data_IF_852102786501
#
_entry.id   IF_852102786501
#
_cell.length_a   1.000
_cell.length_b   1.000
_cell.length_c   1.000
_cell.angle_alpha   90.00
_cell.angle_beta   90.00
_cell.angle_gamma   90.00
#
_symmetry.space_group_name_H-M   'P 1'
#
loop_
_entity.id
_entity.type
_entity.pdbx_description
1 polymer ?
#
# COMPACT_ATOMS: atom_id res chain seq x y z
N UNK A 1 -17.57 -7.14 -0.17
CA UNK A 1 -17.48 -5.95 1.17
C UNK A 1 -15.69 -5.95 1.04
N UNK A 2 -14.82 -4.66 1.36
CA UNK A 2 -13.84 -4.54 1.11
C UNK A 2 -13.45 -4.49 2.59
N UNK A 3 -12.10 -5.30 2.60
CA UNK A 3 -11.89 -5.31 4.15
C UNK A 3 -9.71 -5.06 3.86
N UNK A 4 -9.13 -4.49 4.73
CA UNK A 4 -8.51 -3.77 5.11
C UNK A 4 -7.59 -4.89 5.06
N UNK A 5 -6.49 -5.05 3.63
CA UNK A 5 -5.09 -5.66 3.79
C UNK A 5 -3.72 -4.97 3.88
N UNK A 6 -3.38 -4.10 3.68
CA UNK A 6 -2.08 -3.53 4.23
C UNK A 6 -2.25 -2.18 3.76
N UNK A 7 -0.80 -1.25 4.48
CA UNK A 7 -0.77 0.34 4.60
C UNK A 7 0.93 0.02 3.77
N UNK A 8 0.99 0.37 2.67
CA UNK A 8 2.05 0.86 2.30
C UNK A 8 3.22 2.19 2.54
N UNK A 9 4.45 1.96 3.14
CA UNK A 9 4.74 3.25 3.51
C UNK A 9 5.80 3.02 2.54
N UNK A 10 6.19 4.41 1.89
CA UNK A 10 7.16 4.56 1.17
C UNK A 10 8.37 5.57 2.17
N UNK A 11 9.60 4.70 2.00
CA UNK A 11 10.71 5.15 3.35
C UNK A 11 11.94 5.16 2.73
N UNK A 12 12.93 6.11 2.73
CA UNK A 12 14.24 6.18 2.25
C UNK A 12 15.12 5.83 3.63
N UNK A 13 14.60 5.53 4.99
CA UNK A 13 15.28 4.92 5.80
C UNK A 13 14.30 3.57 6.08
N UNK A 14 14.85 2.71 5.37
CA UNK A 14 14.27 1.44 5.35
C UNK A 14 14.40 0.31 6.58
N UNK A 15 16.08 0.50 6.99
CA UNK A 15 16.91 -0.29 7.83
C UNK A 15 15.95 0.16 8.76
N UNK A 16 16.24 1.38 9.37
CA UNK A 16 15.39 2.43 10.62
C UNK A 16 14.21 2.04 10.97
N UNK A 17 13.15 1.94 9.92
CA UNK A 17 11.78 1.88 10.18
C UNK A 17 11.28 0.13 10.32
N UNK A 18 12.51 -0.52 9.35
CA UNK A 18 12.24 -2.10 9.87
C UNK A 18 12.38 -2.47 11.33
N UNK A 19 13.52 -1.60 12.02
CA UNK A 19 14.24 -1.71 13.08
C UNK A 19 12.59 -1.47 14.45
N UNK A 20 12.41 -0.39 13.67
CA UNK A 20 11.46 0.41 14.73
C UNK A 20 10.07 -1.05 15.05
N UNK A 21 9.52 -0.86 14.20
CA UNK A 21 8.54 -1.97 13.83
C UNK A 21 8.56 -3.42 14.53
N UNK A 22 10.01 -3.39 14.12
CA UNK A 22 10.38 -4.71 14.92
C UNK A 22 10.17 -4.48 16.91
N UNK A 23 10.36 -3.44 17.09
CA UNK A 23 10.62 -3.00 18.25
C UNK A 23 9.35 -3.30 18.62
N UNK A 24 8.44 -2.46 18.23
CA UNK A 24 6.83 -2.28 18.65
C UNK A 24 5.93 -3.67 18.33
N UNK A 25 6.90 -5.27 18.32
CA UNK A 25 5.81 -5.75 17.92
C UNK A 25 5.42 -6.69 17.07
N UNK A 26 5.94 -5.88 15.67
CA UNK A 26 5.33 -6.50 14.20
C UNK A 26 6.74 -7.61 14.34
N UNK A 27 6.10 -8.53 13.21
CA UNK A 27 6.85 -9.97 12.72
C UNK A 27 6.82 -9.28 11.45
N UNK A 28 8.30 -9.84 10.60
CA UNK A 28 8.50 -9.66 9.38
C UNK A 28 7.80 -11.01 9.03
N UNK A 29 6.85 -10.75 7.70
CA UNK A 29 6.06 -11.84 6.95
C UNK A 29 7.34 -12.18 5.89
N UNK A 30 7.55 -11.03 4.77
CA UNK A 30 8.35 -11.14 3.87
C UNK A 30 9.05 -10.40 3.45
N UNK A 31 10.19 -10.43 2.84
CA UNK A 31 11.20 -8.99 2.37
C UNK A 31 11.12 -9.72 1.09
N UNK A 32 11.36 -8.85 -0.08
CA UNK A 32 11.57 -9.06 -1.69
C UNK A 32 12.41 -8.06 -2.13
N UNK A 33 13.32 -8.09 -2.63
CA UNK A 33 14.06 -7.13 -3.77
C UNK A 33 15.58 -6.98 -2.97
N UNK A 34 16.36 -6.16 -3.68
CA UNK A 34 17.66 -5.14 -3.33
C UNK A 34 17.59 -4.18 -3.08
N UNK A 35 18.60 -3.57 -2.10
CA UNK A 35 18.79 -2.37 -1.85
C UNK A 35 19.04 -1.50 -3.18
N UNK A 36 18.65 -0.24 -3.59
CA UNK A 36 17.73 0.33 -3.29
C UNK A 36 16.51 0.05 -3.20
N UNK A 37 15.91 -0.93 -3.79
CA UNK A 37 14.34 -1.22 -4.30
C UNK A 37 14.09 -2.41 -3.03
N UNK A 38 14.39 -2.62 -1.92
CA UNK A 38 13.71 -3.56 -1.31
C UNK A 38 12.17 -3.50 -0.82
N UNK A 39 11.20 -4.39 -0.76
CA UNK A 39 9.96 -4.11 -0.17
C UNK A 39 9.83 -5.33 1.15
N UNK A 40 9.12 -4.44 2.30
CA UNK A 40 9.13 -5.52 3.13
C UNK A 40 7.41 -5.71 3.85
N UNK A 41 6.90 -6.77 3.97
CA UNK A 41 5.43 -6.95 4.81
C UNK A 41 5.44 -7.24 6.01
N UNK A 42 5.13 -6.88 7.09
CA UNK A 42 4.69 -7.24 8.34
C UNK A 42 3.39 -8.00 8.19
N UNK A 43 3.60 -8.77 9.43
CA UNK A 43 1.89 -9.70 9.38
C UNK A 43 1.11 -8.66 9.87
N UNK A 44 1.45 -7.46 10.68
CA UNK A 44 0.13 -6.84 11.05
C UNK A 44 -0.09 -5.76 9.79
N UNK A 45 -0.04 -5.73 8.59
CA UNK A 45 -0.32 -4.74 7.79
C UNK A 45 0.33 -3.67 7.08
N UNK A 46 1.41 -3.83 7.57
CA UNK A 46 2.57 -2.78 7.23
C UNK A 46 2.95 -3.08 5.94
N UNK A 47 3.48 -2.73 5.18
CA UNK A 47 4.63 -2.68 3.88
C UNK A 47 5.77 -1.48 3.97
N UNK A 48 6.34 -1.86 4.15
CA UNK A 48 7.63 -0.70 3.84
C UNK A 48 8.21 -0.92 2.32
N UNK A 49 8.12 0.28 1.63
CA UNK A 49 8.98 -0.08 0.32
C UNK A 49 9.66 1.04 0.11
N UNK A 50 11.36 0.85 0.05
CA UNK A 50 12.74 1.46 -0.19
C UNK A 50 12.46 2.23 -1.15
N UNK A 51 12.86 3.86 -1.46
CA UNK A 51 12.78 4.63 -2.44
C UNK A 51 14.18 5.36 -1.87
N UNK A 52 14.54 6.07 -2.89
CA UNK A 52 15.93 6.77 -3.06
C UNK A 52 15.21 8.56 -2.67
N UNK A 53 14.38 8.57 -2.92
CA UNK A 53 13.99 9.98 -2.33
C UNK A 53 12.41 9.68 -2.81
N UNK A 54 11.58 10.84 -1.53
CA UNK A 54 10.22 11.13 -1.86
C UNK A 54 9.69 12.29 -1.96
N UNK A 55 8.70 12.37 -2.72
CA UNK A 55 8.04 13.28 -3.30
C UNK A 55 7.32 14.36 -2.04
N UNK A 56 6.99 15.53 -2.05
CA UNK A 56 6.19 16.21 -1.51
C UNK A 56 5.07 15.86 -0.85
N UNK A 57 4.78 15.62 0.12
CA UNK A 57 3.62 15.78 1.06
C UNK A 57 3.05 14.11 1.50
N UNK A 58 3.73 12.92 1.39
CA UNK A 58 3.26 11.85 1.72
C UNK A 58 3.96 10.76 1.57
N UNK A 59 4.42 9.97 2.56
CA UNK A 59 4.98 8.61 3.02
C UNK A 59 4.49 7.27 2.74
N UNK A 60 2.87 7.85 2.91
CA UNK A 60 2.28 6.96 2.87
C UNK A 60 2.01 6.61 0.67
N UNK A 61 2.40 5.64 0.44
CA UNK A 61 2.18 5.19 -0.73
C UNK A 61 1.07 4.77 -1.54
N UNK A 62 0.48 3.82 -0.92
CA UNK A 62 -1.12 3.65 -0.99
C UNK A 62 -1.83 2.50 -0.17
N UNK A 63 -3.03 2.64 0.31
CA UNK A 63 -3.54 1.62 0.94
C UNK A 63 -4.49 0.71 0.32
N UNK A 64 -3.92 -0.77 0.88
CA UNK A 64 -4.43 -2.00 -0.07
C UNK A 64 -5.49 -2.40 0.50
N UNK A 65 -6.93 -2.89 -0.05
CA UNK A 65 -8.21 -3.41 0.81
C UNK A 65 -8.32 -4.39 -0.65
N UNK A 66 -8.57 -5.53 0.51
CA UNK A 66 -9.24 -7.04 -0.61
C UNK A 66 -10.37 -7.08 -0.57
N UNK A 67 -11.20 -7.21 -2.12
CA UNK A 67 -12.57 -7.18 -2.45
C UNK A 67 -12.68 -8.88 -2.88
N UNK A 68 -13.83 -9.32 -2.77
CA UNK A 68 -14.13 -10.29 -3.72
C UNK A 68 -14.84 -9.91 -4.76
N UNK A 69 -15.16 -8.03 -5.71
CA UNK A 69 -15.49 -8.03 -6.86
C UNK A 69 -14.62 -7.31 -7.20
N UNK A 70 -13.48 -7.34 -8.03
CA UNK A 70 -12.99 -5.91 -7.98
C UNK A 70 -13.43 -4.98 -8.89
N UNK A 71 -13.65 -5.35 -10.10
CA UNK A 71 -14.42 -4.54 -10.94
C UNK A 71 -15.67 -3.99 -10.80
N UNK A 72 -16.06 -4.14 -9.65
CA UNK A 72 -17.63 -3.63 -9.24
C UNK A 72 -17.08 -2.92 -8.02
N UNK A 73 -16.75 -3.25 -7.37
CA UNK A 73 -15.64 -2.05 -6.58
C UNK A 73 -15.10 -0.88 -6.69
N UNK A 74 -14.33 -0.91 -8.20
CA UNK A 74 -14.02 0.40 -9.07
C UNK A 74 -15.36 0.91 -9.39
N UNK A 75 -16.39 0.25 -9.92
CA UNK A 75 -17.13 0.79 -10.64
C UNK A 75 -17.78 1.93 -9.47
N UNK A 76 -17.88 1.25 -7.86
CA UNK A 76 -18.66 1.84 -7.03
C UNK A 76 -18.48 3.41 -6.72
N UNK A 77 -16.52 3.08 -6.79
CA UNK A 77 -15.32 4.06 -6.31
C UNK A 77 -15.89 5.41 -7.28
N UNK A 78 -15.30 5.21 -8.66
CA UNK A 78 -15.93 6.06 -9.93
C UNK A 78 -17.33 6.65 -10.08
N UNK A 79 -18.05 5.85 -9.44
CA UNK A 79 -19.39 6.58 -9.13
C UNK A 79 -19.36 7.73 -8.05
N UNK A 80 -18.51 7.78 -6.89
CA UNK A 80 -18.63 8.43 -5.82
C UNK A 80 -17.22 9.07 -5.95
N UNK A 81 -16.71 9.86 -7.18
CA UNK A 81 -16.00 10.86 -7.06
C UNK A 81 -14.01 10.51 -7.10
N UNK A 82 -13.87 9.18 -7.26
CA UNK A 82 -12.69 8.46 -7.42
C UNK A 82 -12.22 8.22 -9.02
N UNK A 83 -11.29 8.66 -9.16
CA UNK A 83 -10.43 8.46 -10.10
C UNK A 83 -9.33 7.21 -10.43
N UNK A 84 -9.40 6.81 -11.81
CA UNK A 84 -8.84 5.51 -11.88
C UNK A 84 -7.25 6.04 -11.95
N UNK A 85 -6.35 4.98 -11.66
CA UNK A 85 -4.68 5.31 -11.26
C UNK A 85 -4.22 4.31 -12.72
N UNK A 86 -2.91 5.41 -13.22
CA UNK A 86 -2.42 4.42 -14.32
C UNK A 86 -1.56 3.60 -13.60
N UNK A 87 -1.51 2.66 -12.39
CA UNK A 87 -0.65 1.54 -12.02
C UNK A 87 -1.62 0.35 -12.12
N UNK A 88 -3.13 0.68 -12.75
CA UNK A 88 -3.50 -0.66 -13.19
C UNK A 88 -5.31 -0.75 -12.81
N UNK A 89 -5.97 -1.83 -13.81
CA UNK A 89 -7.20 -1.24 -13.71
C UNK A 89 -8.05 -1.77 -11.70
N UNK A 90 -6.79 -2.49 -10.89
CA UNK A 90 -7.67 -2.83 -9.43
C UNK A 90 -6.14 -1.41 -8.79
N UNK A 91 -6.73 -0.10 -9.78
CA UNK A 91 -5.90 0.90 -8.92
C UNK A 91 -7.24 2.10 -8.73
N UNK A 92 -7.35 2.65 -7.48
CA UNK A 92 -8.01 4.02 -8.08
C UNK A 92 -7.81 5.13 -7.00
N UNK A 93 -8.07 6.35 -7.03
CA UNK A 93 -7.40 7.44 -7.08
C UNK A 93 -8.92 8.19 -5.60
N UNK A 94 -8.85 8.37 -4.51
CA UNK A 94 -9.74 8.80 -3.83
C UNK A 94 -9.41 10.57 -4.24
N UNK A 95 -9.97 11.34 -3.80
CA UNK A 95 -10.29 12.87 -4.01
C UNK A 95 -9.39 13.58 -3.89
N UNK A 96 -8.47 12.94 -1.94
CA UNK A 96 -7.83 13.87 -1.63
C UNK A 96 -6.23 13.37 -1.77
N UNK A 97 -6.05 12.76 -3.44
CA UNK A 97 -4.71 12.02 -3.83
C UNK A 97 -4.35 10.56 -3.25
N UNK A 98 -5.35 10.57 -2.02
CA UNK A 98 -4.56 8.92 -1.68
C UNK A 98 -5.07 7.51 -2.15
N UNK A 99 -3.77 7.00 -2.72
CA UNK A 99 -4.15 5.69 -3.65
C UNK A 99 -4.27 4.51 -3.05
N UNK A 100 -5.31 3.69 -3.75
CA UNK A 100 -6.03 2.66 -3.17
C UNK A 100 -5.34 1.39 -4.46
N UNK A 101 -5.38 0.41 -3.57
CA UNK A 101 -5.14 -0.75 -4.39
C UNK A 101 -6.23 -1.96 -4.36
N UNK A 102 -6.64 -2.31 -5.16
CA UNK A 102 -7.51 -3.55 -4.95
C UNK A 102 -7.34 -4.66 -4.79
N UNK A 103 -6.95 -6.04 -4.68
CA UNK A 103 -6.51 -7.27 -4.16
C UNK A 103 -8.08 -8.27 -3.72
N UNK A 104 -7.75 -9.38 -4.55
CA UNK A 104 -8.52 -10.27 -4.58
C UNK A 104 -8.31 -11.01 -3.13
N UNK A 105 -9.83 -11.04 -2.82
CA UNK A 105 -10.08 -11.64 -1.32
C UNK A 105 -9.83 -13.41 -1.76
N UNK A 106 -9.31 -13.81 -1.04
CA UNK A 106 -9.27 -15.50 -0.79
C UNK A 106 -9.90 -16.10 -0.31
#
# INVERSE_FOLDING_TARGET
MCKLHHVAIATTKFNEYKELFEKLGMTVEREVGEAPERQLWFCEGIQLKEVTSLDCGSNVDHIALATKDIDNTVKIALSNGCKLDSRGNNWFILPNETKIELMKEE
#
